data_IF_987494702601
#
_entry.id   IF_987494702601
#
_cell.length_a   1.000
_cell.length_b   1.000
_cell.length_c   1.000
_cell.angle_alpha   90.00
_cell.angle_beta   90.00
_cell.angle_gamma   90.00
#
_symmetry.space_group_name_H-M   'P 1'
#
loop_
_entity.id
_entity.type
_entity.pdbx_description
1 polymer ?
#
# COMPACT_ATOMS: atom_id res chain seq x y z
N UNK A 1 5.72 -23.72 12.64
CA UNK A 1 5.87 -22.76 13.53
C UNK A 1 4.95 -23.13 14.82
N UNK A 2 3.73 -22.88 14.93
CA UNK A 2 2.91 -23.04 15.97
C UNK A 2 3.12 -24.46 16.85
N UNK A 3 3.04 -25.70 16.11
CA UNK A 3 2.96 -26.83 16.32
C UNK A 3 4.33 -26.98 16.74
N UNK A 4 5.51 -26.52 16.55
CA UNK A 4 6.35 -26.70 17.48
C UNK A 4 6.70 -26.08 18.27
N UNK A 5 6.10 -25.00 18.53
CA UNK A 5 6.17 -24.23 20.03
C UNK A 5 4.95 -24.72 21.28
N UNK A 6 4.36 -25.70 20.81
CA UNK A 6 3.31 -26.11 21.67
C UNK A 6 3.85 -28.27 21.70
N UNK A 7 4.63 -28.84 20.96
CA UNK A 7 4.79 -30.02 21.36
C UNK A 7 5.38 -30.48 22.44
N UNK A 8 6.26 -29.55 23.08
CA UNK A 8 6.78 -30.45 24.53
C UNK A 8 5.89 -29.52 25.63
N UNK A 9 4.38 -29.55 25.54
CA UNK A 9 3.50 -28.71 27.02
C UNK A 9 2.91 -30.16 26.96
N UNK A 10 2.50 -30.66 27.64
CA UNK A 10 1.70 -31.51 28.42
C UNK A 10 0.51 -31.51 28.53
N UNK A 11 -0.36 -32.23 27.97
CA UNK A 11 -1.86 -31.76 28.32
C UNK A 11 -2.59 -30.83 27.39
N UNK A 12 -2.04 -29.78 26.62
CA UNK A 12 -2.49 -29.12 25.95
C UNK A 12 -2.73 -29.55 24.19
N UNK A 13 -3.76 -29.40 23.52
CA UNK A 13 -4.09 -29.49 22.35
C UNK A 13 -4.26 -28.16 21.99
N UNK A 14 -4.15 -27.84 20.33
CA UNK A 14 -4.34 -26.77 19.74
C UNK A 14 -4.62 -27.26 18.46
N UNK A 15 -6.09 -26.67 18.05
CA UNK A 15 -6.35 -26.59 17.06
C UNK A 15 -6.49 -25.10 16.07
N UNK A 16 -5.75 -25.35 14.70
CA UNK A 16 -5.33 -24.29 13.80
C UNK A 16 -6.61 -23.92 12.86
N UNK A 17 -7.25 -23.37 12.51
CA UNK A 17 -8.84 -23.14 11.56
C UNK A 17 -7.91 -22.04 10.92
N UNK A 18 -7.84 -22.63 9.49
CA UNK A 18 -7.11 -21.32 8.67
C UNK A 18 -8.76 -20.43 8.15
N UNK A 19 -9.10 -19.40 8.88
CA UNK A 19 -10.32 -18.47 8.66
C UNK A 19 -10.27 -17.88 7.02
N UNK A 20 -9.14 -17.07 7.02
CA UNK A 20 -8.68 -16.47 5.78
C UNK A 20 -7.42 -16.71 5.31
N UNK A 21 -7.14 -16.42 3.97
CA UNK A 21 -5.89 -16.24 3.34
C UNK A 21 -6.10 -15.07 2.80
N UNK A 22 -4.99 -13.83 3.02
CA UNK A 22 -5.04 -12.71 2.70
C UNK A 22 -3.64 -13.29 0.98
N UNK A 23 -3.69 -12.95 0.20
CA UNK A 23 -2.81 -12.82 -0.71
C UNK A 23 -2.09 -10.91 -0.35
N UNK A 24 -0.59 -10.64 -0.69
CA UNK A 24 -0.17 -9.59 -0.61
C UNK A 24 -0.50 -9.10 -2.34
N UNK A 25 -0.44 -7.57 -2.35
CA UNK A 25 -0.37 -7.29 -3.37
C UNK A 25 0.96 -7.48 -4.20
N UNK A 26 0.45 -8.27 -5.21
CA UNK A 26 2.06 -8.73 -6.54
C UNK A 26 2.19 -7.72 -6.96
N UNK A 27 3.65 -7.78 -7.49
CA UNK A 27 3.24 -6.95 -8.97
C UNK A 27 2.59 -7.73 -10.47
N UNK A 28 1.93 -6.85 -11.17
CA UNK A 28 1.32 -7.22 -12.24
C UNK A 28 1.31 -6.39 -13.66
N UNK A 29 1.68 -7.23 -14.83
CA UNK A 29 1.19 -6.21 -16.33
C UNK A 29 2.39 -5.08 -16.30
N UNK A 30 2.03 -4.20 -16.67
CA UNK A 30 3.11 -2.92 -17.16
C UNK A 30 2.67 -2.01 -15.82
N UNK A 31 2.93 -2.56 -14.42
CA UNK A 31 3.26 -2.09 -13.41
C UNK A 31 4.36 -0.90 -13.02
N UNK A 32 5.47 -1.31 -13.87
CA UNK A 32 6.74 -0.69 -13.48
C UNK A 32 6.93 0.60 -14.24
N UNK A 33 6.33 0.94 -15.33
CA UNK A 33 5.66 2.22 -16.03
C UNK A 33 4.37 2.83 -15.20
N UNK A 34 3.16 2.20 -14.86
CA UNK A 34 2.75 3.55 -13.96
C UNK A 34 3.32 3.98 -12.59
N UNK A 35 4.02 2.61 -11.54
CA UNK A 35 5.03 3.70 -10.66
C UNK A 35 5.93 4.59 -10.93
N UNK A 36 6.64 4.05 -11.98
CA UNK A 36 7.67 5.52 -12.64
C UNK A 36 7.06 6.66 -13.41
N UNK A 37 5.95 6.65 -13.94
CA UNK A 37 4.82 7.61 -13.70
C UNK A 37 4.45 8.77 -12.68
N UNK A 38 3.92 7.28 -11.52
CA UNK A 38 3.66 8.54 -10.66
C UNK A 38 5.18 8.89 -9.87
N UNK A 39 5.75 7.94 -9.25
CA UNK A 39 7.09 8.33 -8.55
C UNK A 39 7.46 9.58 -9.54
N UNK A 40 7.71 9.98 -11.06
CA UNK A 40 8.19 10.94 -12.04
C UNK A 40 7.34 12.40 -11.35
N UNK A 41 6.41 12.17 -11.27
CA UNK A 41 5.10 13.50 -11.16
C UNK A 41 5.21 13.83 -9.11
N UNK A 42 5.25 12.83 -8.53
CA UNK A 42 5.28 12.72 -6.97
C UNK A 42 6.62 13.70 -6.32
N UNK A 43 8.01 13.31 -6.92
CA UNK A 43 9.25 14.13 -6.74
C UNK A 43 8.95 15.36 -7.32
N UNK A 44 8.45 15.64 -8.69
CA UNK A 44 8.81 16.63 -8.62
C UNK A 44 7.62 17.94 -8.09
N UNK A 45 6.22 17.49 -7.67
CA UNK A 45 5.54 18.21 -7.03
C UNK A 45 5.86 18.51 -5.85
N UNK A 46 6.91 17.45 -5.10
CA UNK A 46 7.07 17.43 -3.54
C UNK A 46 8.30 18.19 -3.64
N UNK A 47 9.07 17.99 -4.62
CA UNK A 47 10.74 18.82 -4.57
C UNK A 47 11.38 17.43 -3.86
N UNK A 48 11.36 16.62 -4.14
CA UNK A 48 12.58 15.46 -3.24
C UNK A 48 12.40 14.05 -3.95
N UNK A 49 13.23 13.43 -3.73
CA UNK A 49 13.03 12.23 -4.78
C UNK A 49 12.14 11.21 -3.73
N UNK A 50 11.04 10.45 -4.30
CA UNK A 50 10.09 9.87 -3.89
C UNK A 50 10.57 8.06 -4.60
N UNK A 51 10.80 7.48 -3.20
CA UNK A 51 11.11 6.03 -3.62
C UNK A 51 10.01 5.16 -3.80
N UNK A 52 10.13 3.89 -4.61
CA UNK A 52 9.06 2.70 -4.87
C UNK A 52 9.16 2.22 -3.60
N UNK A 53 8.68 2.07 -2.44
CA UNK A 53 8.81 0.86 -1.49
C UNK A 53 7.26 -0.47 -1.01
N UNK A 54 7.68 -1.48 -0.57
CA UNK A 54 6.44 -1.91 -0.07
C UNK A 54 6.53 -1.43 1.55
N UNK A 55 5.04 -1.54 1.43
CA UNK A 55 4.40 -1.30 2.86
C UNK A 55 3.61 -2.54 3.23
N UNK A 56 4.14 -2.89 4.21
CA UNK A 56 2.94 -3.55 5.35
C UNK A 56 1.94 -3.35 5.49
N UNK A 57 0.81 -3.04 4.59
CA UNK A 57 -0.47 -2.53 4.62
C UNK A 57 -1.50 -3.61 3.88
N UNK A 58 -2.41 -4.15 4.37
CA UNK A 58 -3.50 -4.89 3.93
C UNK A 58 -4.58 -3.59 2.92
N UNK A 59 -4.65 -4.12 1.39
CA UNK A 59 -5.84 -3.15 1.16
C UNK A 59 -6.29 -3.96 -0.07
N UNK A 60 -7.40 -3.45 -0.76
CA UNK A 60 -8.13 -3.95 -1.55
C UNK A 60 -7.83 -3.84 -3.14
N UNK A 61 -6.40 -3.31 -3.31
CA UNK A 61 -5.69 -3.39 -4.38
C UNK A 61 -5.35 -5.14 -4.76
N UNK A 62 -4.52 -5.57 -4.01
CA UNK A 62 -4.41 -6.86 -4.19
C UNK A 62 -5.58 -8.12 -5.44
N UNK A 63 -6.65 -7.10 -4.75
CA UNK A 63 -7.74 -7.48 -6.20
C UNK A 63 -7.89 -7.30 -7.15
N UNK A 64 -7.68 -5.92 -7.60
CA UNK A 64 -7.20 -5.53 -8.82
C UNK A 64 -5.92 -6.39 -9.17
N UNK A 65 -4.88 -6.32 -8.84
CA UNK A 65 -3.98 -7.42 -8.95
C UNK A 65 -3.99 -8.56 -9.74
N UNK A 66 -5.00 -9.15 -8.90
CA UNK A 66 -5.01 -10.82 -8.40
C UNK A 66 -6.11 -11.37 -10.08
N UNK A 67 -7.14 -9.74 -10.36
CA UNK A 67 -7.44 -10.14 -12.15
C UNK A 67 -6.14 -9.59 -13.02
N UNK A 68 -5.09 -9.50 -13.05
CA UNK A 68 -4.37 -8.76 -13.54
C UNK A 68 -4.06 -7.21 -14.42
N UNK A 69 -5.02 -6.96 -13.13
CA UNK A 69 -4.74 -4.96 -13.44
C UNK A 69 -3.69 -4.45 -12.72
N UNK A 70 -2.50 -3.64 -13.37
CA UNK A 70 -1.27 -3.12 -12.82
C UNK A 70 -1.27 -2.08 -11.97
N UNK A 71 -1.59 -2.25 -10.45
CA UNK A 71 -1.64 -1.47 -9.30
C UNK A 71 -1.00 -0.86 -8.40
N UNK A 72 -0.93 0.00 -8.36
CA UNK A 72 -0.01 0.66 -7.13
C UNK A 72 -0.36 1.35 -5.97
N UNK A 73 -0.09 1.59 -4.59
CA UNK A 73 -1.01 2.59 -3.76
C UNK A 73 -0.03 3.52 -3.86
N UNK A 74 -1.08 4.79 -3.91
CA UNK A 74 -0.32 6.24 -3.89
C UNK A 74 -1.51 6.88 -3.26
N UNK A 75 -1.18 8.13 -2.22
CA UNK A 75 -2.37 8.63 -1.22
C UNK A 75 -1.56 10.10 -0.89
N UNK A 76 -2.47 10.92 -0.12
CA UNK A 76 -2.52 12.41 0.45
C UNK A 76 -1.83 12.43 2.14
N UNK A 77 -1.42 10.93 2.30
CA UNK A 77 -1.05 10.69 4.03
C UNK A 77 0.22 11.49 4.37
N UNK A 78 0.12 11.89 5.34
CA UNK A 78 1.49 11.69 6.42
C UNK A 78 3.07 11.21 5.77
N UNK A 79 3.88 11.50 6.19
CA UNK A 79 4.96 10.64 5.86
C UNK A 79 5.07 9.56 6.45
N UNK A 80 4.76 9.23 7.89
CA UNK A 80 4.62 7.80 8.63
C UNK A 80 3.05 8.13 9.21
N UNK A 81 3.23 6.08 9.46
CA UNK A 81 1.58 5.76 9.65
C UNK A 81 1.22 6.58 11.39
N UNK A 82 2.59 6.52 11.90
CA UNK A 82 2.31 7.22 13.06
C UNK A 82 1.83 8.52 13.28
N UNK A 83 2.22 9.69 12.28
CA UNK A 83 1.45 11.11 12.00
C UNK A 83 0.19 10.98 11.61
N UNK A 84 -0.12 9.86 10.72
CA UNK A 84 -1.83 9.52 9.91
C UNK A 84 -2.42 9.68 11.15
N UNK A 85 -2.85 8.85 12.38
CA UNK A 85 -3.35 7.80 13.03
C UNK A 85 -4.30 7.32 12.40
N UNK A 86 -4.13 6.56 11.50
CA UNK A 86 -4.91 6.25 10.80
C UNK A 86 -6.21 5.08 11.49
N UNK A 87 -7.24 4.68 11.19
CA UNK A 87 -8.01 4.58 12.05
C UNK A 87 -8.31 4.64 13.32
N UNK A 88 -8.07 5.87 13.73
CA UNK A 88 -8.40 6.18 15.08
C UNK A 88 -9.41 7.52 14.82
N UNK A 89 -9.77 8.23 16.23
CA UNK A 89 -10.63 8.76 16.38
C UNK A 89 -10.00 10.25 16.33
N UNK A 90 -8.49 10.38 16.07
CA UNK A 90 -7.91 11.85 15.69
C UNK A 90 -7.27 11.32 14.47
N UNK A 91 -7.89 10.83 13.56
CA UNK A 91 -7.02 10.34 12.09
C UNK A 91 -6.91 12.21 11.13
N UNK A 92 -6.12 12.41 10.54
CA UNK A 92 -5.69 13.64 9.88
C UNK A 92 -5.15 13.59 9.03
N UNK A 93 -5.16 14.13 8.26
CA UNK A 93 -4.73 14.68 6.76
C UNK A 93 -4.39 16.11 6.44
N UNK A 94 -3.53 16.70 6.57
CA UNK A 94 -2.65 17.65 6.11
C UNK A 94 -3.47 18.29 4.84
N UNK A 95 -4.02 19.99 4.68
CA UNK A 95 -4.39 19.69 3.36
C UNK A 95 -3.62 20.27 2.87
N UNK A 96 -2.88 20.59 2.57
CA UNK A 96 -1.32 20.77 1.39
C UNK A 96 -1.44 19.57 0.75
N UNK A 97 -0.74 18.17 1.72
CA UNK A 97 -0.69 16.90 0.94
C UNK A 97 -1.45 16.16 0.40
N UNK A 98 -3.02 16.45 0.85
CA UNK A 98 -4.24 16.39 -0.17
C UNK A 98 -3.71 17.16 -1.72
N UNK A 99 -3.69 18.32 -1.51
CA UNK A 99 -3.54 19.61 -3.32
C UNK A 99 -2.09 18.56 -3.20
N UNK A 100 -0.99 18.72 -3.00
CA UNK A 100 0.04 17.94 -3.59
C UNK A 100 -0.30 16.47 -4.13
N UNK A 101 -1.20 15.69 -3.22
CA UNK A 101 -1.13 14.55 -3.86
C UNK A 101 -2.50 14.39 -5.05
N UNK A 102 -3.44 16.06 -4.96
CA UNK A 102 -4.17 15.66 -6.25
C UNK A 102 -3.65 16.42 -7.44
N UNK A 103 -2.35 16.91 -7.29
CA UNK A 103 -1.77 17.56 -8.80
C UNK A 103 -1.11 16.19 -8.93
N UNK A 104 -0.16 15.54 -8.49
CA UNK A 104 0.38 14.11 -8.36
C UNK A 104 -0.20 13.46 -9.57
N UNK A 105 -1.83 13.08 -9.08
CA UNK A 105 -2.66 11.63 -9.70
C UNK A 105 -3.19 12.78 -11.11
N UNK A 106 -3.62 14.11 -11.14
CA UNK A 106 -3.71 14.76 -12.10
C UNK A 106 -2.78 14.79 -13.26
N UNK A 107 -1.57 14.66 -13.11
CA UNK A 107 -0.48 14.72 -13.90
C UNK A 107 0.14 13.45 -14.38
N UNK A 108 -0.07 12.41 -13.60
CA UNK A 108 0.01 11.18 -13.99
C UNK A 108 -1.26 10.36 -14.87
N UNK A 109 -2.71 10.77 -14.46
CA UNK A 109 -2.88 10.71 -15.48
C UNK A 109 -3.20 11.15 -16.84
N UNK A 110 -3.08 12.52 -17.03
CA UNK A 110 -2.35 12.99 -18.42
C UNK A 110 -1.65 12.19 -18.81
N UNK A 111 -0.19 12.11 -18.61
CA UNK A 111 0.73 10.90 -18.88
C UNK A 111 0.09 9.45 -19.58
N UNK A 112 -0.44 9.42 -18.97
CA UNK A 112 -1.25 7.51 -19.02
C UNK A 112 -2.16 7.69 -20.09
N UNK A 113 -2.67 9.11 -20.28
CA UNK A 113 -3.88 8.95 -21.36
C UNK A 113 -2.99 9.49 -22.74
N UNK A 114 -1.34 9.88 -23.52
CA UNK A 114 -1.05 10.01 -24.04
C UNK A 114 -0.29 9.01 -24.57
#
# INVERSE_FOLDING_TARGET
>A
LINRSISDLDGISVDVERIMLAEPLKPVGDVQRLASIVQKHASAVLDQDIPQAGVPLYTDARHYAAHGIPTILYGAGPRSIEDANAHRADERLPLNLLQDAAKVIALSIADLLV
#
